data_IF_782694080351
#
_entry.id   IF_782694080351
#
_cell.length_a   1.000
_cell.length_b   1.000
_cell.length_c   1.000
_cell.angle_alpha   90.00
_cell.angle_beta   90.00
_cell.angle_gamma   90.00
#
_symmetry.space_group_name_H-M   'P 1'
#
loop_
_entity.id
_entity.type
_entity.pdbx_description
1 polymer ?
#
# COMPACT_ATOMS: atom_id res chain seq x y z
N UNK A 1 19.46 3.68 3.90
CA UNK A 1 19.59 2.20 3.32
C UNK A 1 18.29 1.56 3.38
N UNK A 2 17.73 0.78 2.15
CA UNK A 2 17.09 0.03 2.59
C UNK A 2 17.56 -1.45 2.25
N UNK A 3 17.08 -1.88 3.63
CA UNK A 3 17.91 -2.99 4.00
C UNK A 3 17.52 -4.29 3.01
N UNK A 4 18.65 -5.18 2.27
CA UNK A 4 18.28 -6.35 1.81
C UNK A 4 17.85 -7.41 3.17
N UNK A 5 16.86 -7.44 3.04
CA UNK A 5 16.13 -8.67 4.04
C UNK A 5 15.48 -9.94 2.99
N UNK A 6 15.52 -10.41 3.70
CA UNK A 6 15.16 -12.11 3.13
C UNK A 6 13.49 -12.14 3.45
N UNK A 7 12.81 -12.59 2.44
CA UNK A 7 11.48 -12.25 2.36
C UNK A 7 10.83 -12.99 4.15
N UNK A 8 11.51 -13.90 4.37
CA UNK A 8 11.07 -14.15 5.86
C UNK A 8 10.97 -12.93 6.83
N UNK A 9 12.23 -12.13 7.12
CA UNK A 9 12.88 -11.21 8.00
C UNK A 9 11.27 -9.90 7.69
N UNK A 10 11.01 -9.76 6.60
CA UNK A 10 9.90 -8.63 5.89
C UNK A 10 8.66 -9.16 6.63
N UNK A 11 8.47 -10.06 6.15
CA UNK A 11 6.93 -11.02 6.47
C UNK A 11 7.10 -10.91 8.02
N UNK A 12 7.65 -11.37 9.12
CA UNK A 12 7.76 -10.92 10.71
C UNK A 12 7.93 -9.50 10.47
N UNK A 13 8.49 -8.53 10.07
CA UNK A 13 8.07 -7.18 10.68
C UNK A 13 6.85 -6.66 10.01
N UNK A 14 6.26 -7.09 9.23
CA UNK A 14 4.70 -6.67 8.65
C UNK A 14 4.20 -7.44 9.67
N UNK A 15 3.94 -8.56 10.48
CA UNK A 15 2.95 -9.23 11.20
C UNK A 15 3.07 -8.61 12.35
N UNK A 16 4.26 -7.95 13.16
CA UNK A 16 4.44 -7.66 14.05
C UNK A 16 3.67 -5.97 14.12
N UNK A 17 4.17 -4.94 13.04
CA UNK A 17 3.56 -3.95 12.57
C UNK A 17 1.81 -3.94 12.48
N UNK A 18 0.95 -5.16 12.05
CA UNK A 18 -0.41 -5.30 11.99
C UNK A 18 -0.97 -5.58 12.98
N UNK A 19 0.03 -6.11 14.08
CA UNK A 19 -0.79 -6.60 15.69
C UNK A 19 -0.94 -5.07 16.47
N UNK A 20 -0.26 -4.35 15.89
CA UNK A 20 0.70 -2.99 16.59
C UNK A 20 -0.91 -2.14 15.65
N UNK A 21 -1.04 -2.37 14.77
CA UNK A 21 -1.74 -1.02 14.00
C UNK A 21 -3.37 -2.23 13.17
N UNK A 22 -4.17 -2.11 13.68
CA UNK A 22 -5.27 -2.58 13.38
C UNK A 22 -5.58 -2.37 11.88
N UNK A 23 -5.75 -2.65 10.73
CA UNK A 23 -5.97 -2.66 9.48
C UNK A 23 -6.75 -3.30 8.65
N UNK A 24 -7.91 -2.98 7.58
CA UNK A 24 -9.25 -3.38 7.18
C UNK A 24 -8.70 -4.51 6.08
N UNK A 25 -7.35 -4.16 5.38
CA UNK A 25 -6.76 -4.98 3.97
C UNK A 25 -5.75 -4.70 3.96
N UNK A 26 -4.44 -5.25 3.21
CA UNK A 26 -3.44 -5.12 2.66
C UNK A 26 -3.37 -5.49 1.36
N UNK A 27 -3.18 -4.35 1.16
CA UNK A 27 -2.25 -4.29 -0.61
C UNK A 27 -0.66 -4.66 -1.34
N UNK A 28 -0.81 -5.92 -1.48
CA UNK A 28 0.35 -6.35 -2.27
C UNK A 28 0.52 -6.07 -4.10
N UNK A 29 1.78 -5.64 -3.92
CA UNK A 29 2.05 -5.08 -5.55
C UNK A 29 2.36 -6.11 -6.14
N UNK A 30 1.62 -7.29 -7.30
CA UNK A 30 2.02 -7.83 -7.91
C UNK A 30 2.56 -8.22 -9.66
N UNK A 31 3.70 -8.49 -9.32
CA UNK A 31 4.03 -8.95 -10.32
C UNK A 31 4.26 -9.88 -10.52
N UNK A 32 4.00 -10.74 -11.79
CA UNK A 32 4.15 -12.18 -12.05
C UNK A 32 5.12 -12.99 -11.09
N UNK A 33 6.12 -12.43 -10.89
CA UNK A 33 7.23 -13.33 -9.82
C UNK A 33 7.38 -13.09 -8.59
N UNK A 34 5.66 -12.31 -8.08
CA UNK A 34 5.71 -11.92 -6.61
C UNK A 34 4.64 -12.48 -5.97
N UNK A 35 3.42 -13.00 -7.04
CA UNK A 35 2.20 -13.78 -6.45
C UNK A 35 2.47 -14.91 -5.72
N UNK A 36 3.71 -15.58 -5.38
CA UNK A 36 4.59 -16.44 -5.15
C UNK A 36 4.86 -16.02 -3.34
N UNK A 37 5.19 -15.01 -3.56
CA UNK A 37 5.64 -14.00 -2.06
C UNK A 37 4.31 -14.41 -1.26
N UNK A 38 3.39 -13.43 -1.95
CA UNK A 38 1.61 -13.14 -1.43
C UNK A 38 1.39 -14.40 -0.92
N UNK A 39 1.85 -15.61 -1.53
CA UNK A 39 0.61 -16.99 -1.04
C UNK A 39 1.07 -17.12 0.36
N UNK A 40 2.80 -17.45 0.26
CA UNK A 40 3.69 -17.28 1.46
C UNK A 40 3.28 -16.10 2.60
N UNK A 41 2.98 -15.32 2.31
CA UNK A 41 2.70 -14.01 3.09
C UNK A 41 1.24 -14.45 3.85
N UNK A 42 0.52 -14.75 3.24
CA UNK A 42 -0.66 -14.92 3.15
C UNK A 42 -0.79 -16.47 4.59
N UNK A 43 0.00 -17.49 4.04
CA UNK A 43 0.34 -18.62 4.78
C UNK A 43 0.34 -17.91 6.45
N UNK A 44 1.44 -17.12 6.53
CA UNK A 44 2.33 -16.73 7.67
C UNK A 44 0.99 -15.88 8.59
N UNK A 45 0.35 -14.89 7.91
CA UNK A 45 -0.73 -14.23 8.18
C UNK A 45 -1.94 -15.75 8.60
N UNK A 46 -2.15 -16.55 8.55
CA UNK A 46 -2.67 -17.61 9.05
C UNK A 46 -2.03 -18.18 10.32
N UNK A 47 -1.11 -18.72 10.41
CA UNK A 47 -0.33 -19.07 11.35
C UNK A 47 -0.56 -18.20 12.27
N UNK A 48 -0.17 -16.95 11.98
CA UNK A 48 -0.24 -15.43 13.67
C UNK A 48 -2.20 -15.27 13.48
N UNK A 49 -2.67 -16.22 13.08
CA UNK A 49 -4.64 -15.80 13.11
C UNK A 49 -5.01 -14.48 13.01
N UNK A 50 -4.09 -13.97 11.98
CA UNK A 50 -4.48 -12.32 11.38
C UNK A 50 -5.02 -12.94 10.27
N UNK A 51 -6.12 -12.44 9.99
CA UNK A 51 -7.27 -12.61 9.59
C UNK A 51 -7.91 -11.85 8.26
N UNK A 52 -6.76 -10.51 7.69
CA UNK A 52 -6.77 -9.44 6.77
C UNK A 52 -6.37 -9.96 5.47
N UNK A 53 -7.60 -9.28 4.48
CA UNK A 53 -7.62 -9.77 3.46
C UNK A 53 -6.30 -9.07 2.83
N UNK A 54 -5.72 -9.95 1.82
CA UNK A 54 -4.37 -8.93 1.14
C UNK A 54 -5.04 -9.34 -0.40
N UNK A 55 -5.32 -7.99 -0.98
CA UNK A 55 -5.42 -7.69 -2.28
C UNK A 55 -4.02 -7.49 -3.20
N UNK A 56 -4.15 -8.00 -4.63
CA UNK A 56 -3.31 -7.43 -5.44
C UNK A 56 -3.55 -6.26 -5.81
N UNK A 57 -2.70 -5.42 -5.88
CA UNK A 57 -2.75 -4.22 -6.49
C UNK A 57 -2.09 -4.10 -7.58
N UNK A 58 -2.56 -4.12 -8.39
CA UNK A 58 -1.93 -3.55 -10.38
C UNK A 58 -2.00 -2.31 -10.81
N UNK A 59 -0.57 -1.96 -10.64
CA UNK A 59 -0.45 -0.40 -10.75
C UNK A 59 -0.28 -0.13 -12.73
N UNK A 60 -1.30 0.03 -13.05
CA UNK A 60 -1.57 0.44 -14.99
C UNK A 60 -1.42 1.63 -14.61
N UNK A 61 -0.32 2.06 -16.18
CA UNK A 61 0.19 3.41 -16.47
C UNK A 61 1.90 4.02 -15.88
N UNK A 62 1.52 5.28 -16.18
CA UNK A 62 3.36 6.05 -15.55
C UNK A 62 3.59 6.01 -14.46
N UNK A 63 4.76 4.87 -13.90
CA UNK A 63 4.63 6.17 -12.22
C UNK A 63 4.78 7.14 -12.05
N UNK A 64 5.25 8.06 -12.69
CA UNK A 64 5.53 9.31 -12.42
C UNK A 64 4.16 10.03 -12.50
N UNK A 65 2.98 9.65 -13.42
CA UNK A 65 2.03 10.14 -13.53
C UNK A 65 1.35 9.70 -12.32
N UNK A 66 1.25 8.49 -11.88
CA UNK A 66 -0.43 8.17 -10.66
C UNK A 66 0.75 8.60 -9.38
N UNK A 67 2.50 9.10 -9.36
CA UNK A 67 2.90 9.25 -7.75
C UNK A 67 2.08 10.99 -8.16
N UNK A 68 2.12 11.95 -9.13
CA UNK A 68 1.50 12.93 -9.20
C UNK A 68 0.26 13.03 -8.84
N UNK A 69 -0.75 12.43 -9.36
CA UNK A 69 -2.32 12.28 -9.06
C UNK A 69 -2.70 12.15 -7.78
N UNK A 70 -1.29 12.53 -6.46
CA UNK A 70 -1.50 11.83 -5.62
C UNK A 70 -1.67 13.70 -4.97
N UNK A 71 -0.47 14.59 -5.62
CA UNK A 71 -0.52 15.71 -4.98
C UNK A 71 -1.76 16.71 -4.15
N UNK A 72 -2.77 16.38 -5.18
CA UNK A 72 -3.62 17.44 -4.59
C UNK A 72 -4.75 16.57 -3.40
N UNK A 73 -4.49 14.97 -3.45
CA UNK A 73 -5.22 14.69 -2.04
C UNK A 73 -4.75 14.69 -0.88
N UNK A 74 -3.20 15.12 -1.04
CA UNK A 74 -1.90 14.99 0.03
C UNK A 74 -2.61 16.51 0.46
N UNK A 75 -2.45 17.64 -0.66
CA UNK A 75 -2.59 19.27 -0.35
C UNK A 75 -3.86 19.10 0.28
N UNK A 76 -5.18 18.90 0.12
CA UNK A 76 -6.27 18.61 0.61
C UNK A 76 -6.52 18.40 2.05
N UNK A 77 -5.75 17.86 2.53
CA UNK A 77 -5.58 17.01 3.82
C UNK A 77 -6.27 15.79 3.59
N UNK A 78 -6.69 15.03 2.87
CA UNK A 78 -7.35 13.78 2.80
C UNK A 78 -6.46 12.66 3.28
N UNK A 79 -5.29 12.68 3.17
CA UNK A 79 -4.02 11.87 3.56
C UNK A 79 -3.21 12.44 4.48
N UNK A 80 -3.66 12.02 6.11
CA UNK A 80 -2.86 12.21 6.73
C UNK A 80 -1.66 11.92 7.57
N UNK A 81 -0.28 12.16 7.64
CA UNK A 81 1.38 11.67 7.58
C UNK A 81 1.36 11.78 9.44
N UNK A 82 1.99 10.51 9.36
CA UNK A 82 2.71 10.55 10.90
C UNK A 82 3.70 11.01 11.31
N UNK A 83 3.92 12.31 11.73
CA UNK A 83 4.84 12.86 11.90
C UNK A 83 6.40 12.35 12.37
N UNK A 84 6.11 10.90 13.05
CA UNK A 84 7.31 10.33 13.53
C UNK A 84 8.01 9.60 12.29
N UNK A 85 7.44 9.39 11.38
CA UNK A 85 7.60 9.13 10.29
C UNK A 85 8.79 9.98 9.24
N UNK A 86 9.61 10.76 9.73
CA UNK A 86 10.06 11.93 8.94
C UNK A 86 11.02 11.17 7.65
N UNK A 87 11.28 10.33 7.46
CA UNK A 87 12.27 9.40 6.43
C UNK A 87 11.23 9.29 5.44
N UNK A 88 10.13 8.82 5.43
CA UNK A 88 8.66 8.39 4.57
C UNK A 88 8.31 9.62 4.18
N UNK A 89 8.34 10.69 4.57
CA UNK A 89 7.85 12.17 4.57
C UNK A 89 8.69 13.07 3.79
N UNK A 90 9.53 12.47 4.20
CA UNK A 90 10.63 13.34 3.37
C UNK A 90 10.73 13.45 1.86
N UNK A 91 10.44 11.73 1.80
CA UNK A 91 10.57 11.00 0.46
C UNK A 91 9.40 11.17 -0.50
N UNK A 92 8.22 11.81 0.23
CA UNK A 92 6.91 11.78 -0.69
C UNK A 92 7.11 13.32 -0.53
N UNK A 93 7.44 14.23 -0.07
CA UNK A 93 7.62 15.33 -0.15
C UNK A 93 8.37 15.91 -1.22
N UNK A 94 9.86 15.58 -1.45
CA UNK A 94 11.06 15.52 -2.18
C UNK A 94 11.01 15.01 -3.23
N UNK A 95 9.70 14.01 -4.04
CA UNK A 95 9.75 13.62 -4.79
C UNK A 95 9.78 14.17 -5.99
N UNK A 96 10.57 13.95 -6.53
CA UNK A 96 10.90 14.29 -8.51
C UNK A 96 10.91 13.16 -9.29
N UNK A 97 10.95 13.54 -10.60
CA UNK A 97 10.87 12.48 -11.63
C UNK A 97 12.39 11.76 -11.73
N UNK A 98 13.43 12.69 -11.12
CA UNK A 98 14.80 12.32 -10.96
C UNK A 98 15.10 11.88 -9.66
N UNK A 99 14.52 11.74 -8.39
CA UNK A 99 14.17 11.53 -7.55
C UNK A 99 15.03 9.68 -7.43
N UNK A 100 15.98 9.56 -6.55
CA UNK A 100 16.81 8.55 -6.30
C UNK A 100 15.93 7.23 -5.78
N UNK A 101 15.34 7.85 -4.67
CA UNK A 101 14.01 7.19 -3.78
C UNK A 101 12.26 7.31 -4.36
N UNK A 102 11.76 6.73 -4.96
CA UNK A 102 10.64 6.31 -5.11
C UNK A 102 9.75 5.46 -4.52
N UNK A 103 9.76 4.84 -3.85
CA UNK A 103 9.41 3.53 -3.09
C UNK A 103 8.30 4.35 -1.96
N UNK A 104 8.24 5.10 -1.52
CA UNK A 104 7.27 5.95 -0.25
C UNK A 104 6.60 6.61 -1.40
N UNK A 105 6.60 7.21 -1.83
CA UNK A 105 4.78 7.64 -2.50
C UNK A 105 4.59 6.64 -3.37
N UNK A 106 5.20 5.51 -3.96
CA UNK A 106 4.47 4.38 -5.08
C UNK A 106 3.79 3.46 -3.81
N UNK A 107 4.60 2.99 -2.42
CA UNK A 107 3.51 2.47 -1.67
C UNK A 107 2.39 3.21 -1.17
N UNK A 108 2.36 5.03 -1.05
CA UNK A 108 1.08 5.46 -0.73
C UNK A 108 0.25 5.54 -1.98
N UNK A 109 0.58 5.46 -3.34
CA UNK A 109 -0.37 5.39 -3.96
C UNK A 109 -0.50 4.15 -4.33
N UNK A 110 -0.31 2.56 -3.89
CA UNK A 110 -1.05 1.36 -4.39
C UNK A 110 -1.73 1.32 -2.76
N UNK A 111 -1.17 1.93 -1.88
CA UNK A 111 -2.78 2.51 -0.37
C UNK A 111 -3.95 3.05 -0.87
N UNK A 112 -3.95 4.35 -1.68
CA UNK A 112 -5.09 4.63 -1.81
C UNK A 112 -5.43 3.78 -2.92
N UNK A 113 -5.08 3.21 -4.34
CA UNK A 113 -5.43 2.46 -5.02
C UNK A 113 -6.29 1.36 -4.47
N UNK A 114 -6.04 0.81 -3.14
CA UNK A 114 -6.89 -0.04 -2.41
C UNK A 114 -7.98 0.23 -1.77
N UNK A 115 -7.78 1.85 -1.35
CA UNK A 115 -9.06 2.25 -0.65
C UNK A 115 -10.37 2.60 -1.73
N UNK A 116 -9.63 3.37 -2.82
CA UNK A 116 -10.62 3.62 -3.84
C UNK A 116 -11.28 3.01 -5.15
N UNK A 117 -10.18 1.36 -4.47
CA UNK A 117 -11.11 0.32 -5.15
C UNK A 117 -12.64 0.09 -4.43
N UNK A 118 -12.13 0.09 -3.00
CA UNK A 118 -13.14 -0.41 -2.06
C UNK A 118 -14.68 0.76 -2.34
N UNK A 119 -14.20 1.57 -2.50
CA UNK A 119 -15.35 2.95 -2.58
C UNK A 119 -16.10 2.97 -3.77
N UNK A 120 -15.26 2.25 -5.18
CA UNK A 120 -16.15 1.85 -6.34
C UNK A 120 -17.04 0.52 -5.76
N UNK A 121 -17.04 -0.15 -5.35
CA UNK A 121 -17.48 -1.07 -4.91
C UNK A 121 -19.11 -0.66 -4.06
N UNK A 122 -18.60 -0.11 -3.08
CA UNK A 122 -19.72 1.13 -2.68
C UNK A 122 -20.88 1.38 -3.71
N UNK A 123 -20.44 2.14 -4.60
CA UNK A 123 -21.32 2.99 -5.27
C UNK A 123 -22.21 1.76 -6.15
N UNK A 124 -22.14 0.16 -6.34
CA UNK A 124 -23.08 -0.39 -6.94
C UNK A 124 -24.02 -1.24 -6.36
N UNK A 125 -24.50 -0.88 -5.44
CA UNK A 125 -25.62 -0.84 -4.66
C UNK A 125 -26.78 0.00 -5.74
N UNK A 126 -26.71 -0.88 -6.74
CA UNK A 126 -27.73 -0.23 -8.09
C UNK A 126 -29.36 -1.30 -7.32
N UNK A 127 -29.36 -2.04 -5.85
CA UNK A 127 -30.97 -2.50 -5.67
C UNK A 127 -31.65 -1.55 -5.24
N UNK A 128 -30.95 -0.34 -4.50
CA UNK A 128 -32.10 1.09 -4.31
C UNK A 128 -32.51 1.87 -5.11
N UNK A 129 -32.39 1.36 -6.91
CA UNK A 129 -32.68 2.56 -7.89
C UNK A 129 -34.17 1.18 -8.66
N UNK A 130 -34.99 0.78 -8.16
CA UNK A 130 -36.07 0.51 -8.13
C UNK A 130 -36.95 1.88 -7.98
#
# INVERSE_FOLDING_TARGET
CIYRMLPDGLFQIAIEKLKQYPIEKIGFETTQAQSYMKQKFEEELWKNKIYTPVEEVISRGQKHERIISLEPEVKKGHILFNSANIRYNNQVKDYNKSAKYDDAPDSLYGAVQLVEGVKSIRFYDRSLLF
#
